data_IF_184734013933
#
_entry.id   IF_184734013933
#
_cell.length_a   1.000
_cell.length_b   1.000
_cell.length_c   1.000
_cell.angle_alpha   90.00
_cell.angle_beta   90.00
_cell.angle_gamma   90.00
#
_symmetry.space_group_name_H-M   'P 1'
#
loop_
_entity.id
_entity.type
_entity.pdbx_description
1 polymer ?
#
# COMPACT_ATOMS: atom_id res chain seq x y z
N UNK A 1 -5.01 -3.70 -32.31
CA UNK A 1 -3.44 -2.47 -32.30
C UNK A 1 -3.52 -1.71 -31.42
N UNK A 2 -4.77 -1.06 -30.95
CA UNK A 2 -4.83 0.28 -29.90
C UNK A 2 -4.69 -0.70 -28.47
N UNK A 3 -5.21 -1.59 -28.14
CA UNK A 3 -5.11 -2.06 -26.69
C UNK A 3 -3.33 -1.91 -26.45
N UNK A 4 -2.85 -3.03 -27.47
CA UNK A 4 -0.99 -3.29 -27.62
C UNK A 4 -0.37 -1.49 -26.87
N UNK A 5 -0.85 -0.82 -28.01
CA UNK A 5 -0.10 0.76 -27.83
C UNK A 5 -0.61 1.30 -26.75
N UNK A 6 -1.49 1.44 -26.13
CA UNK A 6 -2.18 1.53 -24.89
C UNK A 6 -1.32 1.25 -23.06
N UNK A 7 -0.87 -0.65 -23.16
CA UNK A 7 0.03 -1.24 -21.96
C UNK A 7 1.47 -0.95 -22.80
N UNK A 8 1.52 -0.49 -23.95
CA UNK A 8 3.14 -0.21 -23.88
C UNK A 8 3.24 1.11 -23.44
N UNK A 9 2.34 2.48 -23.43
CA UNK A 9 2.19 3.45 -23.68
C UNK A 9 2.20 3.86 -21.47
N UNK A 10 1.34 2.71 -20.79
CA UNK A 10 1.65 2.44 -19.29
C UNK A 10 2.17 1.89 -18.79
N UNK A 11 3.28 1.24 -19.40
CA UNK A 11 4.46 0.73 -18.92
C UNK A 11 5.44 1.50 -19.11
N UNK A 12 5.41 2.44 -20.46
CA UNK A 12 6.66 3.77 -20.42
C UNK A 12 6.69 4.59 -19.20
N UNK A 13 5.33 5.32 -19.01
CA UNK A 13 4.80 5.80 -17.94
C UNK A 13 5.45 5.21 -16.50
N UNK A 14 5.03 4.18 -16.67
CA UNK A 14 5.84 3.64 -14.88
C UNK A 14 6.83 3.72 -14.82
N UNK A 15 8.01 2.83 -16.48
CA UNK A 15 9.30 3.27 -15.70
C UNK A 15 9.85 4.52 -16.24
N UNK A 16 9.30 5.93 -16.59
CA UNK A 16 9.57 7.41 -16.85
C UNK A 16 9.42 7.61 -14.72
N UNK A 17 8.27 7.35 -14.34
CA UNK A 17 7.84 7.48 -13.02
C UNK A 17 8.92 6.76 -11.81
N UNK A 18 9.37 5.42 -12.35
CA UNK A 18 10.25 5.02 -11.18
C UNK A 18 11.76 5.73 -11.42
N UNK A 19 11.68 6.26 -12.46
CA UNK A 19 13.46 6.37 -13.23
C UNK A 19 13.21 7.95 -12.94
N UNK A 20 11.99 9.26 -12.16
CA UNK A 20 11.86 10.21 -11.91
C UNK A 20 12.16 9.73 -10.39
N UNK A 21 11.47 9.23 -9.85
CA UNK A 21 11.52 9.09 -8.00
C UNK A 21 13.03 8.35 -7.85
N UNK A 22 14.17 8.01 -8.82
CA UNK A 22 14.92 7.61 -8.93
C UNK A 22 15.68 8.73 -8.39
N UNK A 23 15.49 9.73 -8.99
CA UNK A 23 16.20 10.85 -9.62
C UNK A 23 15.99 11.86 -8.36
N UNK A 24 14.83 11.72 -7.81
CA UNK A 24 14.24 12.53 -6.60
C UNK A 24 15.06 12.09 -5.70
N UNK A 25 15.37 10.53 -5.38
CA UNK A 25 15.42 9.92 -4.04
C UNK A 25 16.71 9.92 -4.00
N UNK A 26 17.20 10.14 -5.10
CA UNK A 26 19.12 10.75 -5.04
C UNK A 26 19.26 12.10 -4.43
N UNK A 27 18.30 12.82 -5.70
CA UNK A 27 18.55 14.41 -4.72
C UNK A 27 18.39 14.66 -3.39
N UNK A 28 17.12 13.86 -2.66
CA UNK A 28 16.95 14.20 -1.44
C UNK A 28 18.03 13.55 -0.25
N UNK A 29 18.68 12.87 -0.81
CA UNK A 29 19.35 12.11 0.28
C UNK A 29 20.94 13.02 0.02
N UNK A 30 21.08 13.62 -1.21
CA UNK A 30 21.94 14.82 -1.28
C UNK A 30 22.05 15.83 -0.32
N UNK A 31 19.87 16.36 -0.75
CA UNK A 31 19.90 17.28 0.38
C UNK A 31 20.07 17.23 1.52
N UNK A 32 19.94 16.04 2.35
CA UNK A 32 20.03 15.63 4.16
C UNK A 32 21.63 16.15 4.51
N UNK A 33 21.35 16.20 5.71
CA UNK A 33 22.23 17.10 6.43
C UNK A 33 23.11 15.96 6.99
N UNK A 34 24.16 15.73 6.77
CA UNK A 34 25.24 14.77 6.68
C UNK A 34 25.91 14.24 5.74
N UNK A 35 27.33 14.00 5.41
CA UNK A 35 27.90 13.23 4.43
C UNK A 35 27.94 11.93 5.17
N UNK A 36 27.04 10.68 4.42
CA UNK A 36 27.01 9.31 4.26
C UNK A 36 27.95 8.52 4.83
N UNK A 37 29.10 9.19 4.22
CA UNK A 37 30.73 9.00 5.10
C UNK A 37 31.41 9.20 6.10
N UNK A 38 30.90 10.42 6.36
CA UNK A 38 30.83 11.27 7.83
C UNK A 38 30.25 10.51 8.94
N UNK A 39 28.88 10.01 8.84
CA UNK A 39 27.88 9.14 9.74
C UNK A 39 29.17 7.71 9.80
N UNK A 40 29.50 6.95 8.70
CA UNK A 40 30.21 5.35 9.02
C UNK A 40 31.27 5.82 9.50
N UNK A 41 32.48 6.84 9.08
CA UNK A 41 33.23 6.95 10.02
C UNK A 41 33.11 7.31 10.97
N UNK A 42 32.23 8.16 11.31
CA UNK A 42 32.00 9.06 13.46
C UNK A 42 31.89 7.65 13.95
N UNK A 43 30.77 6.12 13.23
CA UNK A 43 30.32 4.99 14.36
C UNK A 43 31.43 4.25 14.26
N UNK A 44 32.44 4.48 13.55
CA UNK A 44 33.70 3.38 13.16
C UNK A 44 34.79 4.14 13.98
N UNK A 45 34.57 5.08 14.97
CA UNK A 45 35.10 5.94 15.75
C UNK A 45 36.80 6.59 15.16
N UNK A 46 36.57 6.29 13.71
CA UNK A 46 37.62 6.90 12.66
C UNK A 46 37.64 8.37 12.49
N UNK A 47 38.33 8.81 13.43
CA UNK A 47 38.61 10.43 13.03
C UNK A 47 39.50 10.60 12.07
N UNK A 48 40.41 9.52 10.99
CA UNK A 48 41.38 10.03 10.33
C UNK A 48 40.79 10.28 8.79
N UNK A 49 40.90 12.00 8.45
CA UNK A 49 41.08 12.53 7.34
C UNK A 49 41.35 11.73 6.18
N UNK A 50 42.25 11.00 5.83
CA UNK A 50 42.88 10.17 4.95
C UNK A 50 41.57 8.75 4.83
N UNK A 51 41.41 8.29 5.92
CA UNK A 51 40.34 7.16 6.13
C UNK A 51 39.01 8.08 5.44
N UNK A 52 38.42 8.83 6.02
CA UNK A 52 37.44 9.53 5.20
C UNK A 52 37.27 9.90 3.65
N UNK A 53 38.84 10.62 3.45
CA UNK A 53 39.09 11.06 1.62
C UNK A 53 38.92 9.33 1.10
N UNK A 54 39.34 8.35 2.02
CA UNK A 54 39.63 7.34 0.92
C UNK A 54 37.91 6.68 0.72
N UNK A 55 37.00 6.65 1.78
CA UNK A 55 36.01 6.26 1.76
C UNK A 55 35.44 7.07 0.67
N UNK A 56 35.68 8.02 0.78
CA UNK A 56 34.57 9.21 -0.38
C UNK A 56 34.94 8.81 -1.81
N UNK A 57 36.27 8.70 -2.25
CA UNK A 57 36.87 8.02 -3.41
C UNK A 57 36.25 6.89 -3.84
N UNK A 58 36.01 5.53 -2.75
CA UNK A 58 35.51 4.25 -2.70
C UNK A 58 33.85 4.77 -3.01
N UNK A 59 32.97 5.18 -2.77
CA UNK A 59 32.00 5.85 -2.66
C UNK A 59 31.75 6.61 -3.99
N UNK A 60 32.91 7.27 -4.57
CA UNK A 60 32.49 8.09 -5.82
C UNK A 60 32.33 9.44 -5.73
N UNK A 61 32.06 9.79 -4.41
CA UNK A 61 31.39 11.16 -3.71
C UNK A 61 32.41 12.27 -4.12
N UNK A 62 33.56 11.89 -4.37
CA UNK A 62 34.84 12.78 -5.25
C UNK A 62 33.86 13.40 -6.68
N UNK A 63 33.15 12.24 -7.31
CA UNK A 63 32.99 12.79 -8.78
C UNK A 63 32.22 13.94 -8.59
N UNK A 64 31.88 14.41 -9.80
CA UNK A 64 30.98 15.66 -10.53
C UNK A 64 28.98 14.50 -10.04
N UNK A 65 28.26 15.46 -9.81
CA UNK A 65 26.97 15.52 -9.70
C UNK A 65 26.22 14.50 -10.94
N UNK A 66 26.49 14.74 -11.76
CA UNK A 66 26.14 13.98 -13.08
C UNK A 66 26.73 12.45 -13.13
N UNK A 67 27.85 12.11 -12.99
CA UNK A 67 28.60 11.17 -12.82
C UNK A 67 28.17 10.29 -12.19
N UNK A 68 27.67 10.78 -10.20
CA UNK A 68 26.92 10.09 -9.28
C UNK A 68 26.05 9.62 -9.90
N UNK A 69 24.77 10.60 -10.16
CA UNK A 69 23.75 10.03 -11.01
C UNK A 69 23.72 8.90 -11.85
N UNK A 70 24.48 9.43 -12.96
CA UNK A 70 24.43 8.30 -13.94
C UNK A 70 25.11 6.67 -13.06
N UNK A 71 25.58 6.82 -12.28
CA UNK A 71 26.04 5.39 -11.62
C UNK A 71 25.36 5.29 -10.77
N UNK A 72 24.04 5.78 -10.04
CA UNK A 72 23.17 5.74 -9.08
C UNK A 72 21.85 4.85 -10.16
N UNK A 73 21.65 5.37 -11.19
CA UNK A 73 20.60 4.72 -12.30
C UNK A 73 20.54 3.97 -12.77
N UNK A 74 22.45 3.78 -12.88
CA UNK A 74 22.85 2.42 -13.48
C UNK A 74 22.51 1.10 -12.70
N UNK A 75 23.07 1.33 -11.37
CA UNK A 75 22.50 0.52 -10.15
C UNK A 75 21.53 -0.05 -10.03
N UNK A 76 20.80 0.91 -9.95
CA UNK A 76 19.19 0.89 -9.78
C UNK A 76 18.68 -0.24 -11.09
N UNK A 77 18.61 0.16 -12.15
CA UNK A 77 18.38 -0.54 -13.62
C UNK A 77 19.09 -1.93 -13.28
N UNK A 78 20.02 -2.69 -12.42
CA UNK A 78 20.92 -3.86 -12.28
C UNK A 78 20.36 -4.22 -10.95
N UNK A 79 18.90 -3.33 -10.17
CA UNK A 79 18.59 -3.67 -9.48
C UNK A 79 19.67 -3.77 -7.86
N UNK A 80 20.79 -3.02 -8.34
CA UNK A 80 22.00 -2.60 -6.90
C UNK A 80 21.45 -1.89 -6.24
N UNK A 81 21.10 -2.23 -5.51
CA UNK A 81 20.09 -1.34 -4.28
C UNK A 81 20.82 -0.64 -3.29
N UNK A 82 22.40 -1.31 -3.18
CA UNK A 82 23.19 -0.78 -2.60
C UNK A 82 23.91 -1.99 -1.12
N UNK A 83 24.32 -1.72 -0.34
CA UNK A 83 24.45 -2.20 1.43
C UNK A 83 24.11 -1.60 2.31
N UNK A 84 23.58 -2.54 3.21
CA UNK A 84 23.51 -1.65 4.63
C UNK A 84 24.29 -1.85 5.67
N UNK A 85 24.91 -0.82 5.86
CA UNK A 85 26.40 -0.91 6.71
C UNK A 85 25.81 -1.40 8.46
N UNK A 86 24.52 -0.72 8.84
CA UNK A 86 23.86 -0.99 9.91
C UNK A 86 23.41 -2.41 10.27
N UNK A 87 22.78 -2.94 9.17
CA UNK A 87 22.03 -4.24 8.73
C UNK A 87 23.12 -5.57 8.69
N UNK A 88 24.48 -5.16 8.22
CA UNK A 88 25.28 -5.82 7.07
C UNK A 88 25.39 -6.53 6.35
N UNK A 89 23.90 -6.23 5.46
CA UNK A 89 23.46 -6.83 4.70
C UNK A 89 23.05 -6.12 3.07
N UNK A 90 22.93 -7.05 2.10
CA UNK A 90 22.69 -5.88 0.88
C UNK A 90 20.72 -5.55 1.01
N UNK A 91 20.39 -4.62 0.24
CA UNK A 91 19.84 -3.43 1.24
C UNK A 91 18.75 -4.52 0.07
N UNK A 92 18.73 -4.78 -1.00
CA UNK A 92 17.81 -5.81 -2.07
C UNK A 92 16.68 -6.99 -0.77
N UNK A 93 18.14 -7.34 -0.64
CA UNK A 93 17.89 -8.93 0.81
C UNK A 93 16.50 -8.05 1.67
N UNK A 94 16.86 -7.04 2.53
CA UNK A 94 16.26 -7.05 3.44
C UNK A 94 15.10 -6.41 2.99
N UNK A 95 15.03 -6.07 2.03
CA UNK A 95 13.27 -5.48 1.34
C UNK A 95 12.65 -6.74 0.49
N UNK A 96 13.09 -7.48 0.22
CA UNK A 96 12.49 -8.81 -0.64
C UNK A 96 11.92 -9.85 0.98
N UNK A 97 13.15 -9.50 1.70
CA UNK A 97 12.51 -10.57 3.22
C UNK A 97 11.30 -9.94 3.77
N UNK A 98 11.02 -8.36 3.43
CA UNK A 98 9.99 -7.55 4.55
C UNK A 98 9.05 -7.53 3.47
N UNK A 99 8.96 -8.08 2.12
CA UNK A 99 7.75 -7.99 1.04
C UNK A 99 6.59 -9.17 1.46
N UNK A 100 6.71 -10.08 1.56
CA UNK A 100 5.63 -11.53 1.77
C UNK A 100 4.75 -10.37 3.37
N UNK A 101 5.24 -9.97 4.07
CA UNK A 101 4.55 -9.20 5.07
C UNK A 101 3.64 -8.27 4.80
N UNK A 102 4.42 -7.39 4.01
CA UNK A 102 3.72 -5.88 3.33
C UNK A 102 2.54 -6.51 2.70
N UNK A 103 3.07 -7.46 1.70
CA UNK A 103 1.81 -7.76 0.20
C UNK A 103 0.63 -8.35 1.59
N UNK A 104 0.78 -9.50 2.14
CA UNK A 104 -0.53 -9.96 3.00
C UNK A 104 -1.56 -8.85 4.03
N UNK A 105 -0.57 -8.03 4.57
CA UNK A 105 -1.22 -7.02 5.32
C UNK A 105 -1.94 -6.17 4.32
N UNK A 106 -0.92 -5.55 2.85
CA UNK A 106 -2.07 -4.47 2.66
C UNK A 106 -2.96 -5.91 1.40
N UNK A 107 -2.58 -6.63 0.84
CA UNK A 107 -4.16 -7.21 0.32
C UNK A 107 -4.93 -8.19 0.80
N UNK A 108 -4.55 -8.32 2.36
CA UNK A 108 -5.84 -8.54 3.07
C UNK A 108 -6.73 -7.04 3.54
N UNK A 109 -6.26 -6.26 3.81
CA UNK A 109 -6.96 -4.75 4.31
C UNK A 109 -7.53 -4.71 2.78
N UNK A 110 -7.17 -4.74 1.87
CA UNK A 110 -7.81 -4.32 0.35
C UNK A 110 -9.17 -5.14 0.32
N UNK A 111 -8.95 -6.73 0.71
CA UNK A 111 -9.83 -7.39 0.27
C UNK A 111 -11.48 -7.29 1.38
N UNK A 112 -10.37 -6.74 2.67
CA UNK A 112 -11.53 -6.70 3.50
C UNK A 112 -12.31 -5.18 3.27
N UNK A 113 -11.06 -4.45 3.23
CA UNK A 113 -11.91 -2.97 2.64
C UNK A 113 -13.02 -3.19 1.45
N UNK A 114 -12.80 -3.41 0.36
CA UNK A 114 -13.94 -3.95 -0.70
C UNK A 114 -15.28 -4.81 -0.36
N UNK A 115 -15.06 -5.90 0.44
CA UNK A 115 -16.16 -6.72 0.99
C UNK A 115 -16.95 -5.59 2.03
N UNK A 116 -16.11 -5.02 2.77
CA UNK A 116 -17.15 -4.13 3.61
C UNK A 116 -17.72 -3.08 3.16
N UNK A 117 -16.87 -2.50 2.14
CA UNK A 117 -17.61 -1.23 1.67
C UNK A 117 -18.34 -1.59 0.33
N UNK A 118 -18.41 -2.49 0.15
CA UNK A 118 -19.19 -2.96 -1.41
C UNK A 118 -20.59 -3.12 -0.82
N UNK A 119 -20.32 -4.29 0.27
CA UNK A 119 -21.72 -4.61 1.14
C UNK A 119 -22.84 -3.34 2.15
N UNK A 120 -22.34 -2.91 2.87
CA UNK A 120 -22.61 -2.05 3.47
C UNK A 120 -22.87 -0.83 2.19
N UNK A 121 -22.39 -0.20 1.25
CA UNK A 121 -22.75 0.85 0.15
C UNK A 121 -23.73 0.09 -0.63
N UNK A 122 -24.10 -1.10 -0.71
CA UNK A 122 -25.17 -1.70 -1.65
C UNK A 122 -26.32 -1.74 -0.03
N UNK A 123 -25.94 -1.83 1.26
CA UNK A 123 -27.12 -2.12 1.80
C UNK A 123 -28.01 -0.68 1.97
N UNK A 124 -27.03 0.00 2.21
CA UNK A 124 -27.13 1.60 2.30
C UNK A 124 -28.27 2.12 0.86
N UNK A 125 -27.62 1.70 0.02
CA UNK A 125 -28.28 2.46 -1.11
C UNK A 125 -29.87 1.66 -1.44
N UNK A 126 -29.86 0.74 -1.25
CA UNK A 126 -31.14 -0.58 -1.19
C UNK A 126 -31.82 0.48 0.51
N UNK A 127 -31.43 0.83 1.36
CA UNK A 127 -32.46 1.54 2.46
C UNK A 127 -32.16 3.14 2.22
N UNK A 128 -32.02 3.71 1.20
CA UNK A 128 -31.57 5.06 0.75
C UNK A 128 -32.89 6.32 1.75
N UNK A 129 -32.43 7.12 2.46
CA UNK A 129 -33.09 7.73 3.40
C UNK A 129 -33.76 7.69 4.27
N UNK A 130 -33.57 5.95 4.79
CA UNK A 130 -33.69 5.30 6.39
C UNK A 130 -32.99 5.46 7.15
N UNK A 131 -33.00 5.37 8.74
CA UNK A 131 -31.76 4.99 9.70
C UNK A 131 -30.42 4.43 9.34
N UNK A 132 -30.83 3.50 8.66
CA UNK A 132 -29.91 2.12 8.29
C UNK A 132 -29.02 3.19 7.29
N UNK A 133 -29.25 3.92 6.37
CA UNK A 133 -28.76 4.47 5.53
C UNK A 133 -27.58 5.43 6.16
N UNK A 134 -28.76 6.41 6.52
CA UNK A 134 -27.86 7.10 7.74
C UNK A 134 -26.55 6.75 8.65
N UNK A 135 -27.33 5.75 9.55
CA UNK A 135 -26.42 5.07 10.18
C UNK A 135 -24.80 4.77 9.61
N UNK A 136 -24.70 3.97 8.23
CA UNK A 136 -23.50 3.27 7.33
C UNK A 136 -22.49 4.46 7.23
N UNK A 137 -23.76 5.66 6.65
CA UNK A 137 -22.88 6.59 6.19
C UNK A 137 -21.74 7.50 7.91
N UNK A 138 -22.67 7.54 8.75
CA UNK A 138 -22.28 8.14 9.91
C UNK A 138 -21.40 7.39 10.35
N UNK A 139 -21.26 6.12 10.77
CA UNK A 139 -20.16 5.44 11.01
C UNK A 139 -18.97 4.86 9.88
N UNK A 140 -18.79 4.92 8.52
CA UNK A 140 -17.86 5.27 7.67
C UNK A 140 -17.56 6.59 7.53
N UNK A 141 -18.10 7.58 7.86
CA UNK A 141 -17.43 8.61 8.27
C UNK A 141 -16.50 8.81 9.15
N UNK A 142 -16.91 8.52 10.62
CA UNK A 142 -16.30 8.56 11.66
C UNK A 142 -14.95 7.65 11.45
N UNK A 143 -14.85 6.63 11.06
CA UNK A 143 -14.29 5.62 10.97
C UNK A 143 -12.66 6.65 8.92
N UNK A 144 -13.23 7.50 8.82
CA UNK A 144 -12.85 8.02 7.67
C UNK A 144 -11.60 9.16 8.16
N UNK A 145 -13.12 9.49 8.72
CA UNK A 145 -12.38 11.23 9.77
C UNK A 145 -10.99 11.20 10.72
N UNK A 146 -10.96 9.71 11.79
CA UNK A 146 -10.38 9.19 12.12
C UNK A 146 -9.22 9.02 11.85
N UNK A 147 -7.83 9.76 12.68
CA UNK A 147 -6.30 9.55 11.97
C UNK A 147 -5.89 7.40 12.32
N UNK A 148 -5.50 7.48 11.39
CA UNK A 148 -5.21 5.51 11.51
C UNK A 148 -4.66 5.32 12.52
N UNK A 149 -3.58 5.80 12.83
CA UNK A 149 -2.77 5.68 14.23
C UNK A 149 -3.45 5.59 15.58
N UNK A 150 -4.48 7.03 15.06
CA UNK A 150 -5.12 6.44 16.77
C UNK A 150 -5.84 6.01 16.78
N UNK A 151 -6.48 5.15 15.38
CA UNK A 151 -7.62 3.95 15.15
C UNK A 151 -6.90 2.44 15.48
N UNK A 152 -5.42 2.64 15.29
CA UNK A 152 -4.83 1.60 15.62
C UNK A 152 -4.33 1.05 16.99
N UNK A 153 -3.94 2.21 17.73
CA UNK A 153 -3.61 2.13 19.09
C UNK A 153 -5.15 2.15 19.96
N UNK A 154 -6.02 2.50 19.66
CA UNK A 154 -7.67 2.18 20.20
C UNK A 154 -7.92 0.77 20.14
N UNK A 155 -7.17 0.04 19.00
CA UNK A 155 -8.01 -1.33 18.61
C UNK A 155 -6.49 -2.11 19.58
N UNK A 156 -5.55 -1.74 19.25
CA UNK A 156 -4.43 -2.24 20.72
C UNK A 156 -5.24 -2.45 22.44
N UNK A 157 -5.33 -0.90 22.45
CA UNK A 157 -5.84 -0.89 23.93
C UNK A 157 -7.04 -1.53 24.50
N UNK A 158 -8.25 -1.76 23.13
CA UNK A 158 -9.59 -2.64 23.44
C UNK A 158 -9.09 -3.79 23.71
N UNK A 159 -8.59 -4.51 22.56
CA UNK A 159 -8.54 -5.85 22.13
C UNK A 159 -7.25 -6.75 22.64
N UNK A 160 -6.42 -5.98 23.14
CA UNK A 160 -5.33 -6.56 23.33
C UNK A 160 -4.97 -6.36 25.33
N UNK A 161 -5.20 -5.16 25.81
CA UNK A 161 -5.12 -4.75 26.80
C UNK A 161 -5.76 -4.79 27.58
N UNK A 162 -7.17 -4.65 27.40
CA UNK A 162 -8.85 -4.88 28.28
C UNK A 162 -8.75 -5.96 28.15
N UNK A 163 -9.26 -6.52 26.81
CA UNK A 163 -9.80 -7.88 26.42
C UNK A 163 -9.41 -9.11 26.27
N UNK A 164 -7.85 -8.79 26.33
CA UNK A 164 -6.74 -10.01 26.00
C UNK A 164 -7.37 -10.56 25.24
N UNK A 165 -7.49 -10.31 23.97
CA UNK A 165 -8.47 -11.48 23.24
C UNK A 165 -7.68 -11.70 21.55
N UNK A 166 -6.85 -10.53 21.23
CA UNK A 166 -5.74 -10.63 20.26
C UNK A 166 -4.17 -10.11 20.51
N UNK A 167 -3.45 -11.05 19.39
CA UNK A 167 -1.75 -10.56 20.21
C UNK A 167 -2.22 -9.17 19.67
N UNK A 168 -1.02 -7.94 20.25
CA UNK A 168 -1.02 -6.58 19.70
C UNK A 168 -0.17 -5.93 18.69
N UNK A 169 1.12 -7.00 18.66
CA UNK A 169 2.84 -6.87 18.15
C UNK A 169 2.90 -7.86 17.28
N UNK A 170 3.68 -7.73 16.03
CA UNK A 170 4.36 -8.77 15.54
C UNK A 170 3.99 -9.74 14.48
N UNK A 171 4.52 -10.56 14.15
CA UNK A 171 4.05 -10.98 12.94
C UNK A 171 3.47 -12.85 13.56
N UNK A 172 3.91 -13.30 14.48
CA UNK A 172 3.59 -14.25 14.88
C UNK A 172 3.92 -14.37 16.75
N UNK A 173 3.50 -15.41 17.53
CA UNK A 173 4.02 -15.54 19.04
C UNK A 173 5.87 -16.38 18.99
N UNK A 174 6.16 -15.42 19.49
CA UNK A 174 7.56 -15.32 19.54
C UNK A 174 7.67 -16.79 20.94
N UNK A 175 8.60 -17.69 20.59
CA UNK A 175 8.81 -19.07 20.99
C UNK A 175 7.54 -20.29 20.77
N UNK A 176 6.54 -19.83 20.28
CA UNK A 176 5.93 -21.10 20.09
C UNK A 176 5.77 -22.02 19.46
N UNK A 177 7.33 -22.07 18.78
CA UNK A 177 7.40 -23.31 17.89
C UNK A 177 6.07 -23.89 16.82
N UNK A 178 5.48 -23.36 16.76
CA UNK A 178 4.09 -23.75 16.13
C UNK A 178 4.89 -23.55 14.03
N UNK A 179 4.23 -24.71 13.28
CA UNK A 179 4.06 -24.35 12.33
C UNK A 179 2.87 -25.02 11.58
N UNK A 180 2.88 -24.91 10.07
CA UNK A 180 1.83 -25.26 9.44
C UNK A 180 0.93 -24.84 9.88
N UNK A 181 -0.45 -25.69 9.87
CA UNK A 181 -1.88 -24.64 9.84
C UNK A 181 -1.84 -23.91 11.84
N UNK A 182 -1.15 -24.07 12.52
CA UNK A 182 -0.82 -23.54 13.96
C UNK A 182 0.03 -22.23 13.81
N UNK A 183 0.64 -21.87 12.63
CA UNK A 183 1.54 -21.11 12.32
C UNK A 183 0.89 -20.00 11.88
N UNK A 184 -0.20 -20.75 10.66
CA UNK A 184 -0.95 -19.90 9.73
C UNK A 184 -2.10 -18.95 10.71
N UNK A 185 -2.65 -19.86 11.55
CA UNK A 185 -3.62 -18.91 12.71
C UNK A 185 -3.47 -18.51 13.46
N UNK A 186 -1.61 -18.44 13.74
CA UNK A 186 -1.15 -17.31 14.78
C UNK A 186 -0.99 -16.22 14.08
N UNK A 187 -0.17 -16.08 12.78
CA UNK A 187 -0.10 -15.53 11.98
C UNK A 187 -1.49 -14.62 11.88
N UNK A 188 -2.75 -15.48 11.04
CA UNK A 188 -3.94 -14.57 11.47
C UNK A 188 -4.77 -13.78 12.58
N UNK A 189 -4.20 -14.18 13.82
CA UNK A 189 -4.65 -13.24 15.08
C UNK A 189 -3.70 -12.39 14.74
N UNK A 190 -2.49 -12.55 14.51
CA UNK A 190 -1.85 -11.12 14.35
C UNK A 190 -1.88 -9.98 13.34
N UNK A 191 -2.62 -10.57 12.37
CA UNK A 191 -3.05 -9.89 11.26
C UNK A 191 -4.30 -9.23 11.88
N UNK A 192 -5.01 -9.60 12.48
CA UNK A 192 -6.50 -9.03 12.38
C UNK A 192 -6.89 -7.79 12.32
N UNK A 193 -5.89 -7.25 13.32
CA UNK A 193 -5.81 -6.36 13.93
C UNK A 193 -5.83 -5.04 13.24
N UNK A 194 -4.28 -4.78 12.75
CA UNK A 194 -3.85 -4.44 11.23
C UNK A 194 -4.40 -4.22 10.03
N UNK A 195 -4.99 -5.52 9.61
CA UNK A 195 -5.46 -5.31 8.64
C UNK A 195 -6.64 -5.11 8.81
N UNK A 196 -7.74 -4.88 9.56
CA UNK A 196 -8.94 -4.35 9.74
C UNK A 196 -8.87 -2.91 10.00
N UNK A 197 -8.20 -2.58 10.73
CA UNK A 197 -7.25 -0.85 10.85
C UNK A 197 -7.38 -0.70 9.60
N UNK A 198 -6.49 -0.97 8.80
CA UNK A 198 -6.13 -0.16 7.51
C UNK A 198 -7.68 -0.30 6.87
N UNK A 199 -8.35 -1.36 6.77
CA UNK A 199 -9.57 -1.45 5.85
C UNK A 199 -10.74 -0.72 6.12
N UNK A 200 -10.92 -0.31 7.30
CA UNK A 200 -11.70 0.43 7.74
C UNK A 200 -11.37 1.69 7.69
N UNK A 201 -10.22 2.22 7.14
CA UNK A 201 -10.32 3.50 6.45
C UNK A 201 -10.89 3.38 5.17
N UNK A 202 -10.43 2.37 3.94
CA UNK A 202 -10.43 2.90 3.03
C UNK A 202 -12.14 2.00 2.60
N UNK A 203 -12.48 1.06 3.77
CA UNK A 203 -14.03 1.01 3.29
C UNK A 203 -14.81 2.13 3.33
N UNK A 204 -14.96 3.00 4.20
CA UNK A 204 -15.78 4.37 3.91
C UNK A 204 -15.42 5.00 2.40
N UNK A 205 -14.59 5.06 1.69
CA UNK A 205 -14.67 5.32 0.77
C UNK A 205 -15.63 4.88 -0.48
N UNK A 206 -15.10 3.33 -0.49
CA UNK A 206 -15.73 2.33 -1.29
C UNK A 206 -17.24 2.58 -0.81
N UNK A 207 -17.68 2.16 0.33
CA UNK A 207 -19.32 2.13 0.89
C UNK A 207 -19.51 3.75 0.11
N UNK A 208 -19.41 4.75 0.33
CA UNK A 208 -19.62 5.89 -0.42
C UNK A 208 -20.20 5.80 -2.15
N UNK A 209 -19.22 5.35 -2.30
CA UNK A 209 -18.49 4.93 -3.64
C UNK A 209 -19.95 4.34 -4.38
N UNK A 210 -20.05 3.33 -3.76
CA UNK A 210 -20.92 1.99 -3.94
C UNK A 210 -22.57 2.53 -4.43
N UNK A 211 -22.78 3.30 -2.85
CA UNK A 211 -23.75 4.17 -2.69
C UNK A 211 -24.34 4.96 -3.56
N UNK A 212 -23.06 5.29 -4.05
CA UNK A 212 -23.80 6.74 -4.75
C UNK A 212 -23.94 5.86 -6.91
N UNK A 213 -22.81 5.35 -6.62
CA UNK A 213 -23.01 4.58 -8.33
C UNK A 213 -24.08 3.15 -8.14
N UNK A 214 -24.74 3.06 -7.17
CA UNK A 214 -25.97 2.78 -7.39
C UNK A 214 -27.47 3.20 -7.59
N UNK A 215 -27.42 4.27 -6.65
CA UNK A 215 -28.26 5.29 -6.98
C UNK A 215 -28.41 6.07 -8.30
N UNK A 216 -27.41 6.18 -8.92
CA UNK A 216 -26.76 6.86 -10.46
C UNK A 216 -27.93 5.46 -11.35
N UNK A 217 -27.52 4.17 -11.04
CA UNK A 217 -27.69 3.29 -11.81
C UNK A 217 -29.14 2.82 -11.55
N UNK A 218 -29.62 3.00 -10.65
CA UNK A 218 -31.13 2.36 -10.17
C UNK A 218 -31.62 3.70 -10.90
N UNK A 219 -31.58 4.85 -11.26
CA UNK A 219 -32.37 5.69 -12.14
C UNK A 219 -32.74 5.64 -13.57
N UNK A 220 -31.38 4.74 -13.91
CA UNK A 220 -31.17 4.55 -15.99
C UNK A 220 -32.16 3.73 -16.37
N UNK A 221 -32.82 4.06 -17.56
CA UNK A 221 -34.15 3.64 -17.98
C UNK A 221 -34.12 2.48 -18.24
N UNK A 222 -32.75 1.25 -18.54
CA UNK A 222 -32.87 0.04 -18.64
C UNK A 222 -33.09 0.01 -17.57
N UNK A 223 -33.25 0.17 -16.31
CA UNK A 223 -33.66 -0.75 -15.57
C UNK A 223 -35.24 -0.38 -15.14
N UNK A 224 -35.72 0.62 -15.27
CA UNK A 224 -37.07 1.31 -15.46
C UNK A 224 -37.69 0.03 -16.35
N UNK A 225 -36.93 -0.40 -17.54
CA UNK A 225 -37.02 -1.52 -18.24
C UNK A 225 -37.51 -2.48 -17.90
N UNK A 226 -36.30 -3.12 -17.28
CA UNK A 226 -36.58 -4.44 -16.70
C UNK A 226 -36.82 -4.66 -15.26
N UNK A 227 -37.74 -3.33 -14.56
CA UNK A 227 -38.74 -3.35 -13.65
C UNK A 227 -40.00 -3.68 -14.05
N UNK A 228 -40.38 -3.24 -15.20
CA UNK A 228 -41.43 -3.69 -16.11
C UNK A 228 -42.17 -4.81 -16.29
N UNK A 229 -40.47 -5.69 -16.90
CA UNK A 229 -40.84 -6.94 -16.71
C UNK A 229 -40.69 -8.22 -15.18
N UNK A 230 -41.60 -8.96 -15.53
CA UNK A 230 -41.89 -9.54 -14.43
C UNK A 230 -40.63 -10.10 -13.87
N UNK A 231 -39.50 -9.32 -13.53
CA UNK A 231 -38.17 -9.47 -12.88
C UNK A 231 -38.30 -9.44 -11.23
N UNK A 232 -37.76 -10.36 -10.37
CA UNK A 232 -37.47 -10.09 -9.14
C UNK A 232 -37.19 -8.72 -8.95
N UNK A 233 -37.34 -8.31 -7.51
CA UNK A 233 -36.53 -7.05 -7.06
C UNK A 233 -35.01 -7.03 -7.06
N UNK A 234 -34.84 -8.12 -6.41
CA UNK A 234 -33.74 -8.86 -5.72
C UNK A 234 -32.59 -9.31 -6.89
N UNK A 235 -33.11 -9.56 -8.15
CA UNK A 235 -32.34 -10.34 -9.56
C UNK A 235 -31.83 -8.62 -9.98
N UNK A 236 -33.46 -7.63 -10.59
CA UNK A 236 -33.23 -6.21 -10.61
C UNK A 236 -31.26 -5.87 -9.69
N UNK A 237 -31.76 -5.58 -8.45
CA UNK A 237 -30.96 -5.15 -8.09
C UNK A 237 -29.62 -5.50 -8.08
N UNK A 238 -29.05 -7.55 -7.93
CA UNK A 238 -27.88 -7.82 -8.35
C UNK A 238 -27.05 -7.90 -9.66
N UNK A 239 -28.22 -8.32 -10.58
CA UNK A 239 -27.72 -8.43 -12.20
C UNK A 239 -27.68 -7.23 -12.69
N UNK A 240 -28.73 -6.17 -12.30
CA UNK A 240 -27.97 -4.98 -13.37
C UNK A 240 -27.67 -3.67 -12.36
N UNK A 241 -27.96 -3.66 -11.39
CA UNK A 241 -28.19 -2.10 -10.78
C UNK A 241 -26.39 -2.42 -10.00
N UNK A 242 -25.97 -3.57 -9.45
CA UNK A 242 -24.96 -3.90 -8.89
C UNK A 242 -23.62 -4.08 -9.65
N UNK A 243 -24.02 -4.64 -10.40
CA UNK A 243 -23.29 -5.36 -11.21
C UNK A 243 -22.45 -4.22 -12.28
N UNK A 244 -23.30 -2.96 -12.56
CA UNK A 244 -22.99 -1.96 -13.37
C UNK A 244 -22.31 -0.70 -12.52
N UNK A 245 -23.17 -0.47 -11.17
CA UNK A 245 -22.42 0.26 -10.18
C UNK A 245 -20.75 -0.05 -10.03
N UNK A 246 -20.67 -1.36 -10.22
CA UNK A 246 -19.23 -2.25 -9.83
C UNK A 246 -18.19 -1.35 -10.46
N UNK A 247 -18.36 -0.92 -12.06
CA UNK A 247 -17.75 -0.42 -12.78
C UNK A 247 -16.89 0.71 -11.89
N UNK A 248 -17.44 1.82 -11.88
CA UNK A 248 -16.51 3.15 -10.51
C UNK A 248 -15.68 2.67 -9.64
N UNK A 249 -16.66 1.13 -8.72
CA UNK A 249 -15.93 0.98 -7.73
C UNK A 249 -14.39 0.13 -7.79
N UNK A 250 -13.94 -0.29 -9.10
CA UNK A 250 -13.50 -0.99 -8.99
C UNK A 250 -12.09 -0.05 -9.84
N UNK A 251 -12.49 0.96 -10.58
CA UNK A 251 -11.59 2.10 -11.21
C UNK A 251 -11.09 2.67 -9.54
N UNK A 252 -11.49 2.96 -8.82
CA UNK A 252 -11.67 3.56 -7.79
C UNK A 252 -10.31 2.75 -6.65
N UNK A 253 -10.97 1.19 -6.47
CA UNK A 253 -10.02 0.15 -5.77
C UNK A 253 -8.71 0.21 -6.47
N UNK A 254 -8.58 0.37 -7.60
CA UNK A 254 -7.44 0.12 -8.43
C UNK A 254 -6.36 1.35 -8.18
N UNK A 255 -7.12 2.31 -8.34
CA UNK A 255 -6.11 3.83 -7.75
C UNK A 255 -5.79 3.64 -6.08
N UNK A 256 -6.40 3.00 -5.42
CA UNK A 256 -6.38 3.16 -3.59
C UNK A 256 -5.25 1.59 -3.92
N UNK A 257 -5.05 0.65 -4.08
CA UNK A 257 -4.66 -0.75 -4.26
C UNK A 257 -3.12 0.03 -4.15
N UNK A 258 -2.41 0.81 -5.14
CA UNK A 258 -1.25 1.33 -5.02
C UNK A 258 -0.88 2.56 -4.15
N UNK A 259 -1.90 3.48 -3.32
CA UNK A 259 -1.93 4.31 -1.79
C UNK A 259 -1.43 3.18 -0.84
N UNK A 260 -2.08 2.04 -0.51
CA UNK A 260 -2.28 0.96 0.10
C UNK A 260 -0.86 1.13 1.24
N UNK A 261 -0.13 0.60 0.34
CA UNK A 261 1.14 0.51 0.42
C UNK A 261 1.85 1.61 1.29
N UNK A 262 1.88 2.73 0.75
CA UNK A 262 2.21 3.97 1.52
C UNK A 262 1.31 4.13 2.71
N UNK A 263 0.03 3.73 2.72
CA UNK A 263 -0.56 3.99 3.84
C UNK A 263 -0.58 2.78 4.88
N UNK A 264 0.30 1.64 4.98
CA UNK A 264 0.82 0.79 5.16
C UNK A 264 2.12 1.05 6.23
N UNK A 265 2.54 1.78 5.88
CA UNK A 265 3.49 2.17 6.86
C UNK A 265 3.48 2.55 8.65
N UNK A 266 2.37 3.55 8.53
CA UNK A 266 1.86 3.75 10.03
C UNK A 266 1.48 2.46 10.65
N UNK A 267 0.74 1.92 9.85
CA UNK A 267 0.01 0.29 10.50
C UNK A 267 1.11 -0.21 10.80
N UNK A 268 1.84 -0.99 10.26
CA UNK A 268 3.26 -1.73 10.52
C UNK A 268 4.09 -1.23 11.30
N UNK A 269 4.38 0.19 11.42
CA UNK A 269 4.84 0.54 12.50
C UNK A 269 4.17 0.40 14.53
N UNK A 270 2.85 0.85 14.23
CA UNK A 270 1.90 0.41 15.48
C UNK A 270 2.15 -0.72 16.13
N UNK A 271 1.36 -1.45 14.74
CA UNK A 271 1.62 -2.97 15.08
C UNK A 271 2.87 -3.67 15.31
N UNK A 272 3.88 -3.23 15.27
CA UNK A 272 5.16 -4.17 14.81
C UNK A 272 5.28 -5.04 14.08
N UNK A 273 4.73 -4.72 13.05
CA UNK A 273 4.37 -6.30 11.46
C UNK A 273 5.43 -5.84 10.81
N UNK A 274 6.33 -6.68 10.51
CA UNK A 274 7.28 -6.67 10.09
C UNK A 274 7.31 -6.96 8.46
N UNK A 275 7.31 -5.23 7.56
CA UNK A 275 6.83 -5.19 6.71
C UNK A 275 7.90 -3.85 6.29
N UNK A 276 7.90 -3.33 4.65
CA UNK A 276 8.92 -3.07 4.29
C UNK A 276 8.49 -1.56 4.97
N UNK A 277 7.26 -0.74 4.85
CA UNK A 277 7.24 0.45 5.74
C UNK A 277 7.91 0.52 7.25
N UNK A 278 7.44 -0.46 8.14
CA UNK A 278 8.83 -0.57 9.12
C UNK A 278 9.68 -0.62 8.98
N UNK A 279 10.58 -1.54 8.03
CA UNK A 279 11.44 -1.24 7.87
C UNK A 279 12.48 0.14 7.49
N UNK A 280 11.49 1.22 6.72
CA UNK A 280 11.64 2.16 6.06
C UNK A 280 11.51 3.32 7.55
N UNK A 281 11.00 3.19 8.24
CA UNK A 281 10.62 3.46 9.70
C UNK A 281 12.10 3.52 10.79
N UNK A 282 12.31 2.24 10.44
CA UNK A 282 13.39 1.85 11.32
C UNK A 282 14.68 2.33 10.48
N UNK A 283 15.08 2.42 9.49
CA UNK A 283 16.38 3.01 8.64
C UNK A 283 16.25 4.65 8.98
N UNK A 284 14.89 5.39 8.66
CA UNK A 284 14.96 6.76 8.78
C UNK A 284 15.37 7.21 10.13
N UNK A 285 15.27 6.66 11.23
CA UNK A 285 15.75 6.48 12.94
C UNK A 285 17.04 6.27 12.93
N UNK A 286 17.46 5.54 12.08
CA UNK A 286 19.10 4.80 12.02
C UNK A 286 19.98 5.39 11.13
N UNK A 287 19.24 6.33 10.35
CA UNK A 287 20.03 7.08 9.17
C UNK A 287 20.17 6.61 8.48
N UNK A 288 20.24 4.75 8.41
CA UNK A 288 20.44 4.38 6.85
C UNK A 288 20.22 4.86 5.68
N UNK A 289 20.45 5.50 4.88
CA UNK A 289 19.88 5.94 4.03
C UNK A 289 19.73 5.21 2.84
N UNK A 290 21.05 4.74 2.54
CA UNK A 290 21.21 3.25 1.77
C UNK A 290 19.87 2.28 1.71
N UNK A 291 19.45 1.94 2.85
CA UNK A 291 18.10 1.16 3.03
C UNK A 291 16.87 2.06 2.81
N UNK A 292 16.73 3.12 3.52
CA UNK A 292 15.78 3.77 3.10
C UNK A 292 15.37 4.35 1.55
N UNK A 293 16.50 4.20 1.07
CA UNK A 293 16.21 4.84 -0.43
C UNK A 293 15.88 4.17 -1.38
N UNK A 294 16.43 2.21 -1.29
CA UNK A 294 16.30 1.10 -1.49
C UNK A 294 14.57 0.78 -1.36
N UNK A 295 14.23 1.03 -0.34
CA UNK A 295 12.44 1.15 0.18
C UNK A 295 11.97 1.67 -0.72
N UNK A 296 12.09 2.91 -0.39
CA UNK A 296 11.25 4.17 -0.88
C UNK A 296 11.26 3.36 -2.69
N UNK A 297 12.25 3.48 -3.32
CA UNK A 297 12.24 3.03 -4.63
C UNK A 297 11.44 1.81 -5.10
N UNK A 298 11.55 0.66 -3.90
CA UNK A 298 10.55 -0.84 -4.32
C UNK A 298 9.52 -0.21 -3.93
N UNK A 299 8.99 0.78 -3.08
CA UNK A 299 7.38 0.67 -2.62
C UNK A 299 7.03 1.56 -3.70
N UNK A 300 7.61 2.44 -4.41
CA UNK A 300 7.45 3.19 -5.70
C UNK A 300 6.93 2.41 -6.87
N UNK A 301 7.71 1.30 -6.90
CA UNK A 301 7.62 0.02 -8.00
C UNK A 301 6.81 -0.76 -7.81
N UNK A 302 6.23 -1.02 -6.96
CA UNK A 302 5.04 -2.06 -6.38
C UNK A 302 3.97 -0.94 -6.65
N UNK A 303 3.81 0.30 -6.35
CA UNK A 303 2.76 1.15 -7.04
C UNK A 303 2.86 1.26 -8.08
N UNK A 304 3.26 1.44 -8.57
CA UNK A 304 3.42 1.45 -10.33
C UNK A 304 3.04 0.24 -10.99
N UNK A 305 3.54 -1.05 -10.29
CA UNK A 305 3.21 -2.47 -10.83
C UNK A 305 1.79 -2.76 -10.04
N UNK A 306 1.03 -2.06 -9.07
CA UNK A 306 -0.30 -2.37 -8.75
C UNK A 306 -1.06 -1.58 -9.70
N UNK A 307 -0.71 -0.66 -10.47
CA UNK A 307 -1.31 0.55 -10.98
C UNK A 307 -1.24 0.03 -12.70
N UNK A 308 -0.71 -0.65 -12.83
CA UNK A 308 -0.44 -1.55 -14.29
C UNK A 308 -1.34 -2.76 -14.51
N UNK A 309 -1.60 -3.38 -12.90
CA UNK A 309 -2.41 -4.62 -12.96
C UNK A 309 -3.89 -3.78 -12.96
N UNK A 310 -4.19 -2.87 -12.22
CA UNK A 310 -5.58 -2.87 -12.29
C UNK A 310 -5.60 -1.76 -13.70
N UNK A 311 -5.28 -1.18 -14.55
CA UNK A 311 -5.01 -1.13 -15.99
C UNK A 311 -5.91 -2.10 -16.50
N UNK A 312 -4.93 -3.16 -16.92
CA UNK A 312 -4.83 -4.44 -17.54
C UNK A 312 -6.58 -5.06 -17.30
N UNK A 313 -7.28 -4.88 -15.42
CA UNK A 313 -7.83 -5.46 -15.15
C UNK A 313 -9.24 -5.00 -15.51
N UNK A 314 -8.87 -3.06 -15.80
CA UNK A 314 -9.79 -2.55 -16.62
C UNK A 314 -10.20 -2.90 -17.90
N UNK A 315 -9.16 -2.92 -18.52
CA UNK A 315 -9.10 -3.67 -20.15
C UNK A 315 -10.26 -5.11 -20.48
N UNK A 316 -9.75 -5.86 -19.35
CA UNK A 316 -10.95 -7.00 -19.24
C UNK A 316 -12.27 -6.97 -18.35
N UNK A 317 -12.60 -6.04 -17.55
CA UNK A 317 -13.89 -5.26 -17.32
C UNK A 317 -14.66 -4.68 -18.08
N UNK A 318 -14.32 -3.69 -18.62
CA UNK A 318 -14.45 -2.68 -19.88
C UNK A 318 -14.23 -2.52 -21.06
N UNK A 319 -14.93 -4.05 -22.21
CA UNK A 319 -13.98 -3.58 -23.44
C UNK A 319 -14.79 -2.40 -24.20
N UNK A 320 -15.75 -1.60 -23.74
CA UNK A 320 -16.08 -0.58 -24.75
C UNK A 320 -15.45 0.57 -24.07
N UNK A 321 -14.23 0.76 -23.85
CA UNK A 321 -13.49 1.98 -23.09
C UNK A 321 -12.50 1.44 -24.16
N UNK A 322 -13.17 2.57 -25.64
CA UNK A 322 -12.53 2.68 -26.67
C UNK A 322 -11.27 3.78 -26.25
N UNK A 323 -10.14 3.38 -26.31
CA UNK A 323 -8.96 3.91 -25.54
C UNK A 323 -7.76 4.61 -27.32
#
# INVERSE_FOLDING_TARGET
MKRTQFMLTRVLQGLVAILLIAIVNFMLVRAAPGDPVSVLAGEAGASDPQFVAQLRAQFGLDQPITTQLATYVGKVVQLDLGFSYRQQQPVLKLIMDRLPATLLLTGSAFALSLLFGITLGALSARRAGTWVDSAITVVALIFYATPLYWLALMAVLVFTVQLDWLPGFGFSTVGSGATGLALAWDVAQHLLMPALTLALFYMAVYARMTRAAMLDVAQMDFIKTARQGRSCPGRILRAHVLRNALLPVVTLAGIQAGGMIGGAVLTETVFAWPGIGRLMFDALLQRDYSLLLGAFLVTAAMAVLFNLITDLVYTLVDPRIEL
#
